data_IF_287882091793
#
_entry.id   IF_287882091793
#
_cell.length_a   1.000
_cell.length_b   1.000
_cell.length_c   1.000
_cell.angle_alpha   90.00
_cell.angle_beta   90.00
_cell.angle_gamma   90.00
#
_symmetry.space_group_name_H-M   'P 1'
#
loop_
_entity.id
_entity.type
_entity.pdbx_description
1 polymer ?
#
# COMPACT_ATOMS: atom_id res chain seq x y z
N UNK A 1 24.08 -12.97 -7.45
CA UNK A 1 22.45 -11.60 -7.61
C UNK A 1 23.28 -10.51 -6.80
N UNK A 2 24.44 -10.38 -6.39
CA UNK A 2 24.87 -9.00 -5.88
C UNK A 2 25.52 -8.49 -7.09
N UNK A 3 25.76 -9.02 -8.16
CA UNK A 3 26.66 -8.65 -9.02
C UNK A 3 26.49 -7.74 -10.24
N UNK A 4 24.63 -8.16 -10.85
CA UNK A 4 24.19 -7.55 -11.14
C UNK A 4 23.55 -6.15 -10.81
N UNK A 5 23.11 -6.12 -9.29
CA UNK A 5 22.91 -4.60 -9.24
C UNK A 5 23.77 -3.61 -8.89
N UNK A 6 25.23 -4.54 -9.18
CA UNK A 6 26.63 -2.83 -9.17
C UNK A 6 26.96 -2.29 -10.71
N UNK A 7 26.66 -3.69 -11.25
CA UNK A 7 26.39 -3.11 -12.50
C UNK A 7 25.81 -2.08 -13.05
N UNK A 8 24.29 -2.50 -12.88
CA UNK A 8 23.15 -1.60 -13.02
C UNK A 8 23.62 -0.32 -12.59
N UNK A 9 23.85 -0.38 -10.85
CA UNK A 9 24.44 1.21 -10.47
C UNK A 9 25.91 1.97 -11.22
N UNK A 10 27.03 1.35 -11.14
CA UNK A 10 27.77 1.85 -12.10
C UNK A 10 27.32 2.46 -13.33
N UNK A 11 26.03 1.73 -13.80
CA UNK A 11 25.94 2.49 -14.98
C UNK A 11 24.77 3.56 -15.03
N UNK A 12 24.25 3.96 -13.57
CA UNK A 12 23.38 4.76 -13.01
C UNK A 12 24.19 6.08 -13.10
N UNK A 13 25.41 6.20 -12.49
CA UNK A 13 26.32 6.70 -12.16
C UNK A 13 27.23 7.70 -13.45
N UNK A 14 27.43 6.57 -14.30
CA UNK A 14 28.15 7.18 -15.60
C UNK A 14 27.06 7.72 -16.66
N UNK A 15 25.71 7.40 -16.51
CA UNK A 15 24.97 8.55 -17.63
C UNK A 15 24.28 9.32 -16.74
N UNK A 16 24.50 9.84 -15.12
CA UNK A 16 24.60 10.84 -14.84
C UNK A 16 25.09 11.96 -14.60
N UNK A 17 26.58 11.16 -15.26
CA UNK A 17 27.97 11.94 -15.77
C UNK A 17 27.77 12.72 -16.93
N UNK A 18 27.17 11.91 -17.76
CA UNK A 18 26.82 12.30 -19.12
C UNK A 18 25.85 13.67 -19.44
N UNK A 19 25.31 12.91 -18.54
CA UNK A 19 23.91 14.40 -18.85
C UNK A 19 24.34 15.23 -17.69
N UNK A 20 25.36 15.06 -16.79
CA UNK A 20 25.72 16.48 -16.46
C UNK A 20 26.89 17.40 -17.02
N UNK A 21 27.72 16.39 -18.11
CA UNK A 21 28.09 17.00 -19.45
C UNK A 21 27.75 17.61 -20.09
N UNK A 22 26.38 17.06 -20.80
CA UNK A 22 25.42 17.57 -21.71
C UNK A 22 24.62 18.16 -21.26
N UNK A 23 24.31 18.77 -20.04
CA UNK A 23 23.28 19.96 -19.41
C UNK A 23 21.52 19.14 -19.58
N UNK A 24 21.29 17.60 -19.66
CA UNK A 24 20.61 17.27 -19.39
C UNK A 24 20.22 16.92 -17.88
N UNK A 25 18.72 17.15 -18.04
CA UNK A 25 17.97 16.67 -16.55
C UNK A 25 18.15 15.56 -16.02
N UNK A 26 19.27 15.14 -15.09
CA UNK A 26 19.00 14.14 -14.02
C UNK A 26 17.60 13.57 -13.99
N UNK A 27 16.81 13.82 -13.90
CA UNK A 27 15.39 13.59 -13.75
C UNK A 27 14.84 12.91 -14.87
N UNK A 28 15.21 13.10 -16.11
CA UNK A 28 15.28 12.05 -17.96
C UNK A 28 16.58 10.90 -17.27
N UNK A 29 17.18 10.89 -16.67
CA UNK A 29 18.12 10.11 -16.70
C UNK A 29 17.88 8.64 -15.06
N UNK A 30 17.28 9.34 -14.19
CA UNK A 30 16.08 8.32 -14.01
C UNK A 30 14.99 7.42 -14.57
N UNK A 31 14.61 8.21 -15.51
CA UNK A 31 13.52 7.57 -16.53
C UNK A 31 14.00 6.77 -17.18
N UNK A 32 15.15 7.20 -18.12
CA UNK A 32 15.64 6.13 -18.49
C UNK A 32 16.21 4.88 -18.04
N UNK A 33 17.06 5.12 -16.99
CA UNK A 33 17.33 3.76 -16.13
C UNK A 33 16.68 3.30 -15.70
N UNK A 34 15.75 3.76 -15.34
CA UNK A 34 14.26 3.34 -14.56
C UNK A 34 13.66 2.32 -15.83
N UNK A 35 13.35 2.81 -17.19
CA UNK A 35 12.98 1.99 -17.81
C UNK A 35 13.75 0.91 -18.59
N UNK A 36 15.06 0.71 -18.44
CA UNK A 36 16.16 -0.26 -19.00
C UNK A 36 16.25 -1.04 -17.63
N UNK A 37 16.17 -0.94 -16.58
CA UNK A 37 16.02 -2.05 -15.45
C UNK A 37 14.61 -2.14 -14.89
N UNK A 38 13.41 -2.06 -15.40
CA UNK A 38 12.67 -2.44 -14.86
C UNK A 38 12.17 -1.76 -13.45
N UNK A 39 12.49 -0.76 -13.17
CA UNK A 39 11.98 -0.34 -11.73
C UNK A 39 11.59 1.43 -11.70
N UNK A 40 11.32 1.56 -10.31
CA UNK A 40 10.48 2.48 -10.27
C UNK A 40 11.44 3.66 -10.22
N UNK A 41 10.93 4.84 -11.32
CA UNK A 41 11.99 6.23 -11.32
C UNK A 41 12.63 6.73 -9.68
N UNK A 42 11.52 6.60 -8.77
CA UNK A 42 11.70 6.90 -7.23
C UNK A 42 12.97 6.23 -6.52
N UNK A 43 13.08 4.92 -7.26
CA UNK A 43 14.08 3.82 -6.13
C UNK A 43 15.62 4.33 -6.85
N UNK A 44 15.33 4.08 -8.32
CA UNK A 44 17.05 4.38 -8.96
C UNK A 44 17.25 5.93 -8.69
N UNK A 45 16.51 6.88 -8.67
CA UNK A 45 16.85 8.31 -7.44
C UNK A 45 17.51 8.17 -6.38
N UNK A 46 17.24 7.06 -5.74
CA UNK A 46 17.20 7.33 -4.35
C UNK A 46 18.11 6.74 -4.10
N UNK A 47 18.87 5.46 -5.07
CA UNK A 47 20.06 4.57 -5.06
C UNK A 47 20.84 5.66 -5.58
N UNK A 48 20.60 6.43 -6.59
CA UNK A 48 21.86 7.04 -6.88
C UNK A 48 22.19 8.14 -6.01
N UNK A 49 20.80 8.65 -5.23
CA UNK A 49 21.61 9.66 -3.52
C UNK A 49 22.51 9.01 -2.72
N UNK A 50 22.11 8.05 -2.22
CA UNK A 50 22.59 6.51 -1.98
C UNK A 50 24.17 6.52 -2.03
N UNK A 51 24.33 5.92 -3.45
CA UNK A 51 25.97 6.13 -3.58
C UNK A 51 26.87 7.27 -3.70
N UNK A 52 26.38 8.60 -3.79
CA UNK A 52 26.99 9.68 -3.34
C UNK A 52 27.09 10.03 -2.49
N UNK A 53 26.25 9.59 -1.59
CA UNK A 53 25.98 10.09 0.05
C UNK A 53 27.54 8.92 0.61
N UNK A 54 27.28 7.99 0.13
CA UNK A 54 28.83 6.87 0.48
C UNK A 54 29.59 7.28 0.02
N UNK A 55 29.98 7.55 -1.75
CA UNK A 55 31.25 7.87 -2.38
C UNK A 55 31.67 9.16 -1.83
N UNK A 56 31.28 10.44 -0.99
CA UNK A 56 31.68 11.25 -0.08
C UNK A 56 32.39 10.83 0.62
N UNK A 57 31.75 9.94 1.52
CA UNK A 57 32.55 9.44 3.22
C UNK A 57 33.95 8.52 2.75
N UNK A 58 33.46 7.55 1.42
CA UNK A 58 34.60 6.82 1.65
C UNK A 58 35.58 6.98 0.14
N UNK A 59 36.48 7.54 0.06
CA UNK A 59 37.49 7.39 -1.44
C UNK A 59 37.75 6.06 -2.51
N UNK A 60 37.51 4.66 -1.45
CA UNK A 60 37.85 3.76 -2.15
C UNK A 60 36.21 3.54 -3.02
N UNK A 61 35.47 3.26 -2.25
CA UNK A 61 33.94 2.98 -2.86
C UNK A 61 33.42 4.67 -3.80
N UNK A 62 34.27 5.38 -3.65
CA UNK A 62 34.16 6.33 -5.00
C UNK A 62 34.78 5.85 -6.40
N UNK A 63 36.35 5.12 -6.26
CA UNK A 63 36.74 5.18 -7.22
C UNK A 63 36.14 3.20 -7.59
N UNK A 64 35.53 2.47 -7.33
CA UNK A 64 35.08 1.50 -7.57
C UNK A 64 33.59 1.47 -7.93
N UNK A 65 33.11 2.83 -7.68
CA UNK A 65 31.65 2.79 -8.69
C UNK A 65 31.65 4.38 -9.85
N UNK A 66 32.82 4.27 -9.91
CA UNK A 66 33.45 5.49 -10.65
C UNK A 66 33.15 6.90 -10.62
N UNK A 67 32.66 7.15 -9.64
CA UNK A 67 32.15 8.60 -9.18
C UNK A 67 33.23 10.06 -9.31
N UNK A 68 32.96 10.22 -10.22
CA UNK A 68 33.87 11.63 -10.99
C UNK A 68 33.21 12.76 -10.07
N UNK A 69 33.43 14.12 -10.55
CA UNK A 69 33.31 15.18 -10.12
C UNK A 69 31.31 15.42 -9.55
N UNK A 70 30.52 14.19 -9.41
CA UNK A 70 29.08 13.94 -8.96
C UNK A 70 29.25 14.61 -7.50
N UNK A 71 28.70 15.86 -7.04
CA UNK A 71 28.42 16.27 -5.55
C UNK A 71 26.96 16.63 -5.35
N UNK A 72 26.90 16.22 -4.04
CA UNK A 72 25.34 16.77 -3.69
C UNK A 72 25.45 18.01 -3.68
N UNK A 73 23.96 18.91 -4.07
CA UNK A 73 24.31 20.20 -3.25
C UNK A 73 24.10 20.15 -1.86
N UNK A 74 24.97 21.10 -0.85
CA UNK A 74 25.10 20.73 0.58
C UNK A 74 23.60 21.15 1.38
N UNK A 75 23.44 20.52 2.03
CA UNK A 75 21.72 20.25 2.83
C UNK A 75 22.12 21.47 3.52
N UNK A 76 21.36 22.55 3.34
CA UNK A 76 21.54 23.27 4.49
C UNK A 76 20.64 22.81 5.35
N UNK A 77 21.05 22.63 6.55
CA UNK A 77 20.06 22.41 7.80
C UNK A 77 19.19 23.76 8.52
N UNK A 78 18.24 23.18 8.76
CA UNK A 78 17.18 23.75 9.68
C UNK A 78 17.99 24.51 10.98
N UNK A 79 17.85 25.69 11.39
CA UNK A 79 18.18 26.21 12.91
C UNK A 79 17.05 25.61 13.60
N UNK A 80 17.23 25.28 15.44
CA UNK A 80 16.19 25.04 15.94
C UNK A 80 15.43 25.85 16.09
N UNK A 81 15.16 27.39 16.17
CA UNK A 81 14.71 28.23 16.04
C UNK A 81 13.77 28.86 14.93
N UNK A 82 14.80 28.66 13.80
CA UNK A 82 13.91 28.69 12.54
C UNK A 82 12.49 27.67 12.47
N UNK A 83 13.27 26.37 12.80
CA UNK A 83 12.34 24.92 12.72
C UNK A 83 10.88 25.38 13.75
N UNK A 84 11.27 25.80 14.78
CA UNK A 84 10.15 26.31 15.58
C UNK A 84 9.29 27.22 15.11
N UNK A 85 10.17 28.07 14.51
CA UNK A 85 9.02 29.52 13.97
C UNK A 85 8.29 28.75 12.74
N UNK A 86 8.98 27.86 12.05
CA UNK A 86 8.14 27.46 10.61
C UNK A 86 7.07 26.82 11.64
N UNK A 87 6.99 26.17 12.10
CA UNK A 87 6.13 25.02 12.83
C UNK A 87 5.06 25.95 13.12
N UNK A 88 5.16 27.01 14.06
CA UNK A 88 4.61 28.16 14.55
C UNK A 88 3.75 28.55 13.44
N UNK A 89 4.44 28.95 12.65
CA UNK A 89 3.15 29.87 11.74
C UNK A 89 2.31 28.79 10.67
N UNK A 90 2.64 27.40 10.19
CA UNK A 90 2.05 26.65 10.05
C UNK A 90 0.83 26.48 10.90
N UNK A 91 1.11 26.22 12.17
CA UNK A 91 -0.08 25.84 12.69
C UNK A 91 -0.90 26.93 13.48
N UNK A 92 -0.41 27.96 13.52
CA UNK A 92 -1.41 29.10 13.18
C UNK A 92 -2.21 29.42 11.94
N UNK A 93 -1.96 28.71 10.90
CA UNK A 93 -2.46 29.13 9.62
C UNK A 93 -3.57 28.05 9.53
N UNK A 94 -3.21 26.82 9.91
CA UNK A 94 -4.42 25.39 10.43
C UNK A 94 -5.78 26.54 10.99
N UNK A 95 -4.95 26.41 12.39
CA UNK A 95 -5.81 27.50 13.28
C UNK A 95 -7.02 28.38 12.94
N UNK A 96 -6.97 28.72 11.64
CA UNK A 96 -7.66 29.66 11.15
C UNK A 96 -7.89 29.34 9.70
N UNK A 97 -8.15 27.47 9.52
CA UNK A 97 -8.74 27.01 8.70
C UNK A 97 -7.89 26.63 7.47
N UNK A 98 -6.93 27.16 7.29
CA UNK A 98 -5.97 27.09 6.26
C UNK A 98 -5.28 25.71 6.47
N UNK A 99 -5.36 25.03 5.29
CA UNK A 99 -4.49 23.50 5.10
C UNK A 99 -3.05 23.69 5.57
N UNK A 100 -2.68 22.44 6.12
CA UNK A 100 -0.89 22.66 5.97
C UNK A 100 -0.31 23.01 4.84
N UNK A 101 -0.67 22.53 3.77
CA UNK A 101 -0.03 22.88 2.48
C UNK A 101 0.17 24.16 1.64
N UNK A 102 -1.05 24.95 1.86
CA UNK A 102 -1.86 26.15 1.94
C UNK A 102 -0.84 27.05 2.68
N UNK A 103 -0.64 26.93 3.97
CA UNK A 103 -0.15 27.43 4.85
C UNK A 103 1.89 27.66 4.68
N UNK A 104 1.92 26.53 4.36
CA UNK A 104 3.65 26.06 3.92
C UNK A 104 3.70 27.16 2.43
N UNK A 105 2.37 26.77 1.23
CA UNK A 105 2.40 27.59 -0.05
C UNK A 105 2.62 29.12 0.06
N UNK A 106 2.05 29.72 0.96
CA UNK A 106 2.09 30.99 1.29
C UNK A 106 3.32 31.56 2.13
N UNK A 107 3.74 30.66 2.85
CA UNK A 107 5.43 31.00 3.28
C UNK A 107 6.33 30.71 2.34
N UNK A 108 5.82 30.23 1.38
CA UNK A 108 7.04 29.82 0.33
C UNK A 108 6.77 30.30 -1.39
N UNK A 109 7.85 31.31 -1.89
CA UNK A 109 7.46 31.22 -3.29
C UNK A 109 7.70 30.31 -4.18
N UNK A 110 9.11 29.24 -3.94
CA UNK A 110 8.99 28.50 -4.83
C UNK A 110 8.61 27.28 -4.54
N UNK A 111 8.39 25.97 -5.53
CA UNK A 111 7.88 24.50 -4.91
C UNK A 111 9.52 23.71 -4.27
N UNK A 112 10.58 24.30 -4.57
CA UNK A 112 11.65 23.41 -3.83
C UNK A 112 11.60 23.69 -2.44
N UNK A 113 11.53 25.02 -2.18
CA UNK A 113 11.39 25.93 -0.47
C UNK A 113 10.03 24.95 -0.02
N UNK A 114 8.90 24.86 -0.49
CA UNK A 114 8.10 24.86 -0.09
C UNK A 114 8.27 22.77 -0.19
N UNK A 115 8.66 22.17 -0.63
CA UNK A 115 8.66 21.01 -0.17
C UNK A 115 9.40 20.82 0.77
N UNK A 116 10.30 21.72 0.53
CA UNK A 116 11.82 21.57 2.38
C UNK A 116 10.92 21.80 3.57
N UNK A 117 9.91 22.88 3.45
CA UNK A 117 9.56 23.22 4.38
C UNK A 117 7.95 22.18 5.08
N UNK A 118 7.50 21.80 3.69
CA UNK A 118 6.48 20.32 4.35
C UNK A 118 7.65 18.82 4.63
N UNK A 119 8.79 18.71 4.68
CA UNK A 119 9.26 17.70 4.85
C UNK A 119 10.11 17.62 6.48
N UNK A 120 10.44 19.62 6.66
CA UNK A 120 10.72 19.89 8.36
C UNK A 120 9.26 19.55 8.65
N UNK A 121 8.05 20.28 8.24
CA UNK A 121 6.74 20.10 9.26
C UNK A 121 7.13 18.53 9.77
N UNK A 122 6.93 17.66 8.85
CA UNK A 122 6.52 16.31 8.84
C UNK A 122 7.52 15.83 10.18
N UNK A 123 9.06 15.74 9.83
CA UNK A 123 10.14 15.53 11.35
C UNK A 123 9.91 16.25 12.12
N UNK A 124 9.10 17.31 12.40
CA UNK A 124 8.84 17.96 13.28
C UNK A 124 7.76 17.05 14.31
N UNK A 125 6.46 17.15 13.52
CA UNK A 125 5.45 16.10 13.88
C UNK A 125 5.70 14.92 14.39
N UNK A 126 6.56 14.03 13.35
CA UNK A 126 6.92 12.77 14.19
C UNK A 126 8.01 12.19 15.23
N UNK A 127 8.95 13.54 15.31
CA UNK A 127 9.93 13.18 16.00
C UNK A 127 10.14 13.91 17.49
N UNK A 128 9.89 15.25 17.23
CA UNK A 128 10.01 16.29 17.98
C UNK A 128 8.04 16.53 19.20
N UNK A 129 7.55 15.70 19.56
CA UNK A 129 6.07 16.35 19.69
C UNK A 129 6.36 17.03 21.18
N UNK A 130 6.81 17.08 22.11
CA UNK A 130 7.35 17.64 23.40
C UNK A 130 7.24 19.20 22.75
N UNK A 131 8.37 19.28 21.46
CA UNK A 131 8.56 21.04 20.97
C UNK A 131 7.10 21.23 20.41
N UNK A 132 6.60 20.48 19.74
CA UNK A 132 5.58 20.84 19.07
C UNK A 132 4.04 21.21 19.91
N UNK A 133 3.55 20.57 21.39
CA UNK A 133 2.92 20.47 22.09
C UNK A 133 3.26 21.75 22.98
N UNK A 134 4.39 22.17 23.06
CA UNK A 134 5.10 23.82 23.83
C UNK A 134 4.64 24.99 22.57
N UNK A 135 4.79 24.64 21.49
CA UNK A 135 4.27 25.27 20.48
C UNK A 135 2.49 25.57 20.13
N UNK A 136 1.77 24.70 20.28
CA UNK A 136 0.43 24.53 20.57
C UNK A 136 0.24 24.89 21.97
N UNK A 137 0.56 25.16 22.92
CA UNK A 137 0.30 25.49 24.31
C UNK A 137 0.91 27.15 24.29
N UNK A 138 1.76 27.59 23.55
CA UNK A 138 2.11 29.23 22.92
C UNK A 138 0.52 29.42 22.37
N UNK A 139 0.39 28.79 21.05
CA UNK A 139 -0.54 29.22 20.19
C UNK A 139 -2.17 29.47 20.86
N UNK A 140 -2.62 28.66 22.02
CA UNK A 140 -4.02 28.64 22.71
C UNK A 140 -3.49 29.16 23.83
N UNK A 141 -2.40 29.93 24.35
CA UNK A 141 -2.39 30.96 25.54
C UNK A 141 -2.92 32.15 24.20
N UNK A 142 -2.39 32.24 22.94
CA UNK A 142 -2.66 33.49 22.32
C UNK A 142 -3.76 34.11 21.53
N UNK A 143 -4.26 32.73 21.08
CA UNK A 143 -5.29 32.66 20.20
C UNK A 143 -7.01 32.18 20.82
N UNK A 144 -6.54 31.12 21.90
CA UNK A 144 -7.95 30.75 22.57
C UNK A 144 -8.31 29.37 22.31
N UNK A 145 -7.51 29.27 21.11
CA UNK A 145 -7.61 27.94 20.49
C UNK A 145 -6.11 27.82 19.63
N UNK A 146 -6.08 25.94 19.17
CA UNK A 146 -4.77 25.67 18.27
C UNK A 146 -5.23 24.34 17.65
N UNK A 147 -5.09 24.43 16.22
CA UNK A 147 -4.92 23.06 15.76
C UNK A 147 -4.07 21.99 16.33
N UNK A 148 -4.65 21.19 16.72
CA UNK A 148 -3.80 19.95 16.64
C UNK A 148 -3.59 18.98 16.19
N UNK A 149 -2.45 18.85 15.59
CA UNK A 149 -1.75 17.84 14.69
C UNK A 149 -2.10 16.25 14.88
N UNK A 150 -2.13 15.77 16.30
CA UNK A 150 -2.35 14.86 17.04
C UNK A 150 -3.10 13.91 16.74
N UNK A 151 -4.31 15.26 17.05
CA UNK A 151 -6.45 14.67 16.97
C UNK A 151 -6.90 13.39 16.23
N UNK A 152 -6.23 13.49 15.08
CA UNK A 152 -6.38 12.18 14.23
C UNK A 152 -5.59 10.96 14.12
N UNK A 153 -4.64 10.86 14.95
CA UNK A 153 -3.85 9.81 15.80
C UNK A 153 -4.31 8.93 16.68
N UNK A 154 -5.50 9.85 17.32
CA UNK A 154 -6.11 8.51 18.27
C UNK A 154 -6.83 8.01 17.76
N UNK A 155 -7.51 6.90 17.25
CA UNK A 155 -8.58 6.56 16.85
C UNK A 155 -9.98 7.39 16.41
N UNK A 156 -9.60 7.43 15.29
CA UNK A 156 -10.59 7.89 14.17
C UNK A 156 -12.48 6.83 14.48
N UNK A 157 -12.96 7.45 15.42
CA UNK A 157 -14.02 7.03 16.08
C UNK A 157 -15.08 6.90 15.58
N UNK A 158 -14.99 6.96 14.18
CA UNK A 158 -16.08 7.53 12.90
C UNK A 158 -15.19 5.82 12.52
N UNK A 159 -13.96 5.49 12.03
CA UNK A 159 -13.09 4.27 11.44
C UNK A 159 -13.66 3.43 12.66
N UNK A 160 -13.83 3.86 13.92
CA UNK A 160 -13.69 2.21 14.73
C UNK A 160 -15.45 2.04 14.76
N UNK A 161 -16.26 3.30 14.56
CA UNK A 161 -17.63 2.90 14.41
C UNK A 161 -17.86 1.80 13.20
N UNK A 162 -17.32 2.29 12.17
CA UNK A 162 -17.17 1.69 11.31
C UNK A 162 -17.20 0.42 10.51
N UNK A 163 -15.94 0.04 11.83
CA UNK A 163 -15.14 -1.60 11.59
C UNK A 163 -16.00 -2.27 12.69
N UNK A 164 -16.55 -1.81 13.55
CA UNK A 164 -17.03 -2.59 14.52
C UNK A 164 -18.91 -3.00 13.48
N UNK A 165 -19.16 -2.38 13.24
CA UNK A 165 -20.15 -2.38 12.08
C UNK A 165 -20.13 -3.53 10.90
N UNK A 166 -18.78 -2.86 10.00
CA UNK A 166 -18.39 -4.24 9.35
C UNK A 166 -18.28 -5.62 9.77
N UNK A 167 -17.68 -5.71 10.75
CA UNK A 167 -17.64 -7.31 11.74
C UNK A 167 -19.11 -7.66 12.28
N UNK A 168 -19.99 -7.01 12.60
CA UNK A 168 -21.09 -7.58 12.83
C UNK A 168 -22.09 -8.04 11.91
N UNK A 169 -21.62 -7.28 10.54
CA UNK A 169 -22.70 -7.76 9.22
C UNK A 169 -21.89 -9.27 9.23
N UNK A 170 -20.39 -8.85 9.12
CA UNK A 170 -19.87 -10.29 8.59
C UNK A 170 -20.16 -11.81 9.72
N UNK A 171 -20.60 -11.15 10.66
CA UNK A 171 -20.92 -12.55 11.74
C UNK A 171 -22.35 -12.79 11.51
N UNK A 172 -22.79 -11.85 11.53
CA UNK A 172 -24.93 -12.44 10.59
C UNK A 172 -24.48 -12.71 9.57
N UNK A 173 -23.80 -12.66 8.32
CA UNK A 173 -23.68 -13.01 6.99
C UNK A 173 -23.08 -14.65 6.90
N UNK A 174 -22.28 -14.63 8.13
CA UNK A 174 -21.90 -16.17 8.69
C UNK A 174 -22.72 -17.05 8.98
N UNK A 175 -23.19 -16.55 10.17
CA UNK A 175 -24.04 -17.29 10.64
C UNK A 175 -25.56 -17.42 9.16
N UNK A 176 -26.01 -16.87 9.31
CA UNK A 176 -27.28 -17.11 7.81
C UNK A 176 -26.63 -17.85 6.89
N UNK A 177 -25.71 -17.92 6.19
CA UNK A 177 -24.32 -19.14 5.14
C UNK A 177 -24.33 -20.55 6.35
N UNK A 178 -24.20 -20.20 7.58
CA UNK A 178 -23.93 -21.94 8.49
C UNK A 178 -25.72 -22.66 8.25
N UNK A 179 -26.43 -21.40 8.96
CA UNK A 179 -27.84 -22.09 8.72
C UNK A 179 -28.10 -22.56 7.58
N UNK A 180 -28.09 -22.08 6.42
CA UNK A 180 -28.46 -22.48 5.18
C UNK A 180 -27.30 -23.56 4.52
N UNK A 181 -26.89 -23.71 5.14
CA UNK A 181 -25.60 -24.89 4.67
C UNK A 181 -26.18 -26.36 5.78
N UNK A 182 -26.65 -26.01 6.98
CA UNK A 182 -27.49 -26.94 7.62
C UNK A 182 -28.34 -27.55 6.88
N UNK A 183 -29.45 -26.60 6.63
CA UNK A 183 -30.35 -27.16 6.27
C UNK A 183 -30.32 -27.53 4.72
N UNK A 184 -29.36 -27.05 3.72
CA UNK A 184 -29.28 -28.09 2.79
C UNK A 184 -28.73 -29.55 2.73
N UNK A 185 -27.54 -29.86 3.83
CA UNK A 185 -27.15 -30.73 4.02
C UNK A 185 -28.10 -31.76 4.77
N UNK A 186 -29.32 -31.33 5.22
CA UNK A 186 -30.56 -32.10 5.64
C UNK A 186 -31.29 -32.50 4.40
N UNK A 187 -31.61 -31.75 3.84
CA UNK A 187 -32.25 -32.30 2.60
C UNK A 187 -31.85 -33.03 1.64
N UNK A 188 -30.41 -32.83 1.40
CA UNK A 188 -29.59 -33.45 0.87
C UNK A 188 -29.61 -34.94 1.72
N UNK A 189 -29.53 -35.29 2.52
CA UNK A 189 -29.37 -36.43 3.57
C UNK A 189 -31.08 -37.07 3.19
N UNK A 190 -32.09 -36.21 3.16
CA UNK A 190 -33.55 -37.07 2.71
C UNK A 190 -33.48 -37.22 1.65
N UNK A 191 -33.47 -36.45 0.65
CA UNK A 191 -32.76 -36.81 -0.92
C UNK A 191 -32.28 -38.40 -1.35
N UNK A 192 -31.85 -38.34 -0.73
CA UNK A 192 -30.62 -39.75 -1.13
C UNK A 192 -31.19 -40.69 -0.01
N UNK A 193 -31.69 -40.59 1.16
CA UNK A 193 -32.24 -41.68 1.56
C UNK A 193 -33.41 -41.99 0.53
N UNK A 194 -34.13 -41.23 0.12
CA UNK A 194 -35.54 -41.36 -0.59
C UNK A 194 -34.94 -42.24 -1.72
N UNK A 195 -34.44 -41.67 -2.00
CA UNK A 195 -33.60 -42.12 -3.88
C UNK A 195 -32.91 -43.78 -3.25
N UNK A 196 -32.52 -43.95 -2.73
CA UNK A 196 -31.82 -45.12 -2.06
C UNK A 196 -33.28 -46.65 -1.72
N UNK A 197 -34.45 -45.96 -1.26
CA UNK A 197 -35.64 -46.51 -0.84
C UNK A 197 -36.11 -47.03 -2.03
N UNK A 198 -35.98 -45.95 -3.02
CA UNK A 198 -36.44 -45.97 -4.38
C UNK A 198 -36.20 -46.89 -5.32
N UNK A 199 -34.61 -47.23 -5.46
CA UNK A 199 -33.82 -47.71 -6.14
C UNK A 199 -33.91 -49.51 -5.30
N UNK A 200 -34.53 -49.49 -3.66
CA UNK A 200 -34.57 -50.80 -3.24
C UNK A 200 -35.70 -51.59 -3.53
N UNK A 201 -36.95 -50.21 -3.78
CA UNK A 201 -38.35 -50.75 -4.16
C UNK A 201 -38.06 -51.65 -5.67
N UNK A 202 -37.77 -50.52 -6.67
CA UNK A 202 -37.28 -50.66 -8.09
C UNK A 202 -36.72 -52.10 -8.32
N UNK A 203 -35.79 -52.43 -7.75
CA UNK A 203 -34.83 -53.64 -7.52
C UNK A 203 -36.16 -55.01 -6.92
N UNK A 204 -36.84 -54.77 -6.45
CA UNK A 204 -37.65 -55.87 -5.64
C UNK A 204 -38.51 -55.78 -6.98
N UNK A 205 -39.34 -54.62 -7.33
CA UNK A 205 -40.25 -54.51 -8.79
C UNK A 205 -39.75 -55.56 -9.79
N UNK A 206 -38.58 -55.42 -10.13
CA UNK A 206 -37.71 -55.74 -11.35
C UNK A 206 -37.13 -57.58 -10.79
N UNK A 207 -37.34 -58.25 -9.50
CA UNK A 207 -37.10 -59.23 -9.64
C UNK A 207 -38.54 -59.97 -9.36
N UNK A 208 -39.47 -59.60 -9.23
CA UNK A 208 -40.78 -60.15 -9.70
C UNK A 208 -41.61 -60.16 -10.53
N UNK A 209 -41.18 -59.01 -11.71
CA UNK A 209 -41.94 -59.11 -13.23
C UNK A 209 -40.55 -59.13 -14.02
N UNK A 210 -40.52 -60.21 -14.63
CA UNK A 210 -39.60 -60.79 -16.36
C UNK A 210 -39.77 -59.28 -17.21
N UNK A 211 -41.15 -58.68 -17.02
CA UNK A 211 -40.99 -57.68 -18.33
C UNK A 211 -40.36 -56.28 -18.17
N UNK A 212 -40.08 -56.04 -16.47
CA UNK A 212 -39.56 -54.82 -15.96
C UNK A 212 -38.16 -54.69 -15.98
N UNK A 213 -37.59 -55.94 -15.78
CA UNK A 213 -36.27 -56.43 -15.82
C UNK A 213 -35.71 -56.28 -17.49
N UNK A 214 -36.10 -56.62 -18.33
CA UNK A 214 -36.19 -56.49 -19.89
C UNK A 214 -36.62 -54.56 -20.19
N UNK A 215 -37.13 -54.00 -19.45
CA UNK A 215 -37.20 -52.64 -19.70
C UNK A 215 -35.91 -51.51 -19.08
N UNK A 216 -35.72 -52.40 -18.16
CA UNK A 216 -34.20 -51.59 -16.87
C UNK A 216 -33.17 -52.17 -17.95
N UNK A 217 -33.00 -53.19 -18.63
CA UNK A 217 -31.85 -53.24 -19.25
C UNK A 217 -31.52 -52.53 -20.80
N UNK A 218 -32.43 -52.20 -21.28
CA UNK A 218 -32.55 -51.53 -22.44
C UNK A 218 -32.22 -50.08 -22.01
N UNK A 219 -32.61 -49.44 -21.09
CA UNK A 219 -32.64 -48.10 -20.23
C UNK A 219 -31.06 -47.40 -19.82
N UNK A 220 -30.63 -48.72 -19.19
CA UNK A 220 -29.17 -48.62 -18.82
C UNK A 220 -28.08 -48.48 -19.69
N UNK A 221 -28.41 -49.21 -20.45
CA UNK A 221 -27.56 -49.72 -21.94
C UNK A 221 -27.22 -47.97 -22.68
N UNK A 222 -28.43 -47.72 -22.91
CA UNK A 222 -28.45 -46.22 -23.59
C UNK A 222 -28.32 -44.60 -22.91
N UNK A 223 -27.88 -44.91 -21.60
CA UNK A 223 -27.53 -43.93 -20.47
C UNK A 223 -25.83 -43.81 -20.58
N UNK A 224 -25.34 -45.22 -19.95
CA UNK A 224 -23.95 -45.36 -20.15
C UNK A 224 -23.09 -45.00 -22.00
N UNK A 225 -23.72 -45.22 -23.31
CA UNK A 225 -23.60 -44.97 -24.40
C UNK A 225 -23.27 -43.58 -24.77
N UNK A 226 -24.10 -42.10 -23.74
CA UNK A 226 -24.39 -40.93 -23.71
C UNK A 226 -23.30 -40.17 -22.71
N UNK A 227 -22.34 -41.16 -21.92
CA UNK A 227 -21.84 -40.62 -20.99
C UNK A 227 -19.85 -40.18 -21.82
N UNK A 228 -19.71 -40.88 -23.12
CA UNK A 228 -19.02 -41.17 -23.31
C UNK A 228 -18.04 -40.37 -24.40
N UNK A 229 -18.96 -39.56 -24.61
CA UNK A 229 -18.66 -38.29 -25.91
C UNK A 229 -18.28 -37.00 -25.16
#
# INVERSE_FOLDING_TARGET
MSYIREEQSKMLVKEAEKAKAEGRSLSKVFECVAEKTGRKKGSVRNEYYSILKKAEKNAEFRKMMCVGDLKTEKIIEFEKAEARSLVKKILIGATFGKSVRRAISELTGDPKTALRYQNKYRNMIKHKRREVEEILGEIEKTYGRAYDPYRGTSGDETLEKLKSEINGLYARISEHARKENERLKNSVRELKAENERLKNRLSEYAKTDKSVQNYFEKTFITTEKRGND
#
